data_IF_450104954062
#
_entry.id   IF_450104954062
#
_cell.length_a   1.000
_cell.length_b   1.000
_cell.length_c   1.000
_cell.angle_alpha   90.00
_cell.angle_beta   90.00
_cell.angle_gamma   90.00
#
_symmetry.space_group_name_H-M   'P 1'
#
loop_
_entity.id
_entity.type
_entity.pdbx_description
1 polymer ?
#
# COMPACT_ATOMS: atom_id res chain seq x y z
N UNK A 1 4.66 15.14 -10.88
CA UNK A 1 4.61 13.45 -10.70
C UNK A 1 3.85 12.78 -10.21
N UNK A 2 1.98 13.06 -10.10
CA UNK A 2 1.13 12.49 -9.02
C UNK A 2 1.44 11.40 -8.61
N UNK A 3 2.43 10.85 -7.00
CA UNK A 3 3.12 10.10 -7.09
C UNK A 3 1.55 9.21 -6.47
N UNK A 4 0.24 9.40 -5.78
CA UNK A 4 -0.92 9.12 -5.56
C UNK A 4 -1.17 8.05 -6.75
N UNK A 5 -0.64 8.18 -8.13
CA UNK A 5 -1.18 6.61 -9.04
C UNK A 5 -0.26 5.77 -8.70
N UNK A 6 0.82 5.83 -8.12
CA UNK A 6 1.69 4.65 -7.77
C UNK A 6 1.29 3.92 -6.43
N UNK A 7 0.78 4.52 -5.61
CA UNK A 7 0.53 4.12 -3.89
C UNK A 7 -0.50 3.22 -4.48
N UNK A 8 -1.47 3.60 -5.14
CA UNK A 8 -2.58 2.87 -5.65
C UNK A 8 -1.84 1.47 -6.29
N UNK A 9 -0.87 1.45 -6.16
CA UNK A 9 -0.45 -0.51 -7.44
C UNK A 9 0.70 -0.69 -6.27
N UNK A 10 0.81 -0.43 -5.22
CA UNK A 10 1.57 -0.88 -4.32
C UNK A 10 0.92 -2.26 -3.41
N UNK A 11 0.88 -3.47 -4.09
CA UNK A 11 0.66 -4.56 -3.69
C UNK A 11 1.43 -5.44 -2.93
N UNK A 12 1.12 -5.75 -1.50
CA UNK A 12 2.10 -7.39 -1.31
C UNK A 12 2.16 -8.50 -2.70
N UNK A 13 3.42 -8.74 -3.04
CA UNK A 13 3.81 -9.42 -3.87
C UNK A 13 4.30 -8.74 -5.27
N UNK A 14 4.34 -7.68 -6.15
CA UNK A 14 4.79 -7.31 -6.75
C UNK A 14 5.73 -6.71 -6.19
N UNK A 15 6.63 -7.51 -7.40
CA UNK A 15 8.24 -6.78 -7.44
C UNK A 15 7.98 -5.87 -8.69
N UNK A 16 8.17 -4.48 -8.03
CA UNK A 16 8.33 -3.07 -8.81
C UNK A 16 9.99 -2.90 -8.94
N UNK A 17 10.10 -2.50 -10.40
CA UNK A 17 11.39 -2.07 -10.56
C UNK A 17 11.25 -0.49 -10.92
N UNK A 18 12.53 0.40 -10.81
CA UNK A 18 12.59 1.85 -11.19
C UNK A 18 12.50 1.71 -12.70
N UNK A 19 11.06 2.64 -13.47
CA UNK A 19 10.91 2.58 -14.97
C UNK A 19 9.86 1.83 -15.29
N UNK A 20 9.29 0.78 -14.33
CA UNK A 20 8.22 0.14 -14.73
C UNK A 20 6.89 0.95 -14.42
N UNK A 21 5.99 0.59 -15.60
CA UNK A 21 4.92 1.25 -15.57
C UNK A 21 3.74 0.67 -15.03
N UNK A 22 2.69 0.85 -13.96
CA UNK A 22 2.36 0.41 -13.25
C UNK A 22 0.81 1.12 -13.93
N UNK A 23 -0.19 -0.05 -13.55
CA UNK A 23 -1.47 0.13 -13.85
C UNK A 23 -2.70 -0.50 -12.76
N UNK A 24 -3.54 0.46 -12.17
CA UNK A 24 -5.06 0.10 -11.74
C UNK A 24 -5.80 -0.42 -12.50
N UNK A 25 -6.57 -1.54 -12.45
CA UNK A 25 -6.87 -2.02 -13.31
C UNK A 25 -8.38 -2.77 -12.69
N UNK A 26 -9.63 -3.12 -12.93
CA UNK A 26 -10.57 -4.12 -12.44
C UNK A 26 -10.57 -5.28 -13.88
N UNK A 27 -10.79 -6.25 -13.35
CA UNK A 27 -11.47 -7.58 -13.78
C UNK A 27 -12.75 -7.02 -14.16
N UNK A 28 -13.66 -6.93 -15.75
CA UNK A 28 -14.29 -6.79 -16.24
C UNK A 28 -15.31 -7.71 -16.66
N UNK A 29 -16.53 -7.56 -16.78
CA UNK A 29 -17.32 -8.45 -18.16
C UNK A 29 -17.64 -7.25 -19.47
N UNK A 30 -17.63 -7.64 -20.42
CA UNK A 30 -17.72 -7.21 -21.62
C UNK A 30 -18.39 -8.13 -22.70
N UNK A 31 -18.81 -7.67 -23.82
CA UNK A 31 -19.95 -8.79 -24.93
C UNK A 31 -18.29 -9.15 -25.78
N UNK A 32 -19.28 -9.28 -27.20
CA UNK A 32 -18.17 -10.05 -28.02
C UNK A 32 -17.40 -8.29 -28.87
N UNK A 33 -17.81 -7.71 -28.58
CA UNK A 33 -17.89 -6.19 -29.49
C UNK A 33 -17.38 -5.30 -28.79
N UNK A 34 -16.82 -6.25 -27.58
CA UNK A 34 -15.73 -5.39 -26.23
C UNK A 34 -16.91 -3.79 -25.15
N UNK A 35 -18.00 -3.90 -25.28
CA UNK A 35 -18.55 -3.29 -24.72
C UNK A 35 -18.84 -3.66 -23.62
N UNK A 36 -18.55 -2.75 -22.48
CA UNK A 36 -18.27 -3.04 -20.89
C UNK A 36 -19.80 -3.30 -20.59
N UNK A 37 -20.39 -4.69 -20.03
CA UNK A 37 -21.56 -4.68 -19.61
C UNK A 37 -21.53 -4.55 -18.19
N UNK A 38 -20.63 -5.13 -17.11
CA UNK A 38 -20.25 -4.44 -16.11
C UNK A 38 -18.55 -4.00 -15.55
N UNK A 39 -18.52 -3.39 -15.03
CA UNK A 39 -16.95 -2.93 -14.68
C UNK A 39 -16.18 -3.41 -13.50
N UNK A 40 -17.01 -4.86 -12.87
CA UNK A 40 -16.31 -5.19 -11.63
C UNK A 40 -17.03 -6.58 -12.02
N UNK A 41 -17.10 -7.03 -12.83
CA UNK A 41 -17.86 -8.53 -13.12
C UNK A 41 -18.10 -9.07 -12.05
N UNK A 42 -19.44 -8.72 -11.38
CA UNK A 42 -20.29 -8.54 -10.68
C UNK A 42 -19.80 -8.85 -9.08
N UNK A 43 -18.81 -7.88 -9.10
CA UNK A 43 -17.92 -7.94 -7.81
C UNK A 43 -17.03 -9.25 -7.40
N UNK A 44 -16.71 -9.52 -8.63
CA UNK A 44 -15.77 -10.86 -8.19
C UNK A 44 -15.23 -11.30 -7.42
N UNK A 45 -15.15 -11.93 -6.14
CA UNK A 45 -14.16 -12.66 -4.98
C UNK A 45 -13.42 -13.52 -5.22
N UNK A 46 -13.76 -14.57 -6.14
CA UNK A 46 -13.65 -16.57 -5.79
C UNK A 46 -12.74 -16.50 -7.26
N UNK A 47 -11.84 -16.60 -7.41
CA UNK A 47 -11.06 -17.17 -8.90
C UNK A 47 -10.21 -15.85 -9.17
N UNK A 48 -10.15 -14.90 -8.86
CA UNK A 48 -9.38 -13.51 -9.15
C UNK A 48 -7.73 -14.00 -9.33
N UNK A 49 -7.31 -14.16 -8.69
CA UNK A 49 -5.58 -15.03 -8.60
C UNK A 49 -5.39 -16.23 -9.57
N UNK A 50 -6.91 -17.17 -9.63
CA UNK A 50 -6.03 -17.84 -11.40
C UNK A 50 -6.33 -16.91 -12.47
N UNK A 51 -7.38 -16.39 -12.78
CA UNK A 51 -7.31 -15.26 -13.58
C UNK A 51 -6.43 -13.97 -13.99
N UNK A 52 -5.65 -13.32 -12.82
CA UNK A 52 -4.32 -13.22 -12.80
C UNK A 52 -3.30 -13.93 -13.13
N UNK A 53 -3.14 -15.06 -12.73
CA UNK A 53 -2.06 -16.02 -13.07
C UNK A 53 -1.91 -16.37 -14.06
N UNK A 54 -3.16 -16.32 -14.76
CA UNK A 54 -3.52 -16.75 -16.71
C UNK A 54 -2.82 -15.49 -17.05
N UNK A 55 -2.72 -14.63 -17.05
CA UNK A 55 -2.00 -13.66 -17.68
C UNK A 55 -0.96 -13.03 -17.16
N UNK A 56 -0.40 -13.42 -15.88
CA UNK A 56 0.96 -13.20 -15.32
C UNK A 56 2.30 -13.41 -16.28
N UNK A 57 3.11 -13.03 -16.56
CA UNK A 57 4.49 -13.16 -17.66
C UNK A 57 3.77 -12.76 -18.73
N UNK A 58 2.72 -12.63 -19.02
CA UNK A 58 2.36 -12.26 -20.85
C UNK A 58 3.76 -11.64 -21.82
N UNK A 59 4.22 -11.53 -22.91
CA UNK A 59 4.91 -10.87 -23.31
C UNK A 59 3.96 -10.09 -24.88
N UNK A 60 4.53 -8.82 -24.45
CA UNK A 60 4.14 -8.08 -25.06
C UNK A 60 4.96 -6.72 -26.19
N UNK A 61 5.16 -8.17 -26.98
CA UNK A 61 6.83 -7.89 -27.94
C UNK A 61 8.20 -7.85 -26.98
N UNK A 62 9.52 -6.80 -26.46
CA UNK A 62 9.67 -6.90 -25.49
C UNK A 62 9.50 -6.42 -24.37
N UNK A 63 8.08 -6.41 -24.12
CA UNK A 63 7.73 -5.54 -22.79
C UNK A 63 7.23 -6.70 -22.03
N UNK A 64 7.10 -6.78 -20.76
CA UNK A 64 6.36 -8.35 -20.39
C UNK A 64 5.21 -7.85 -19.37
N UNK A 65 4.30 -8.15 -19.06
CA UNK A 65 2.91 -8.11 -18.14
C UNK A 65 3.34 -8.62 -16.93
N UNK A 66 3.36 -8.47 -15.82
CA UNK A 66 2.99 -8.49 -14.15
C UNK A 66 2.28 -8.75 -14.35
N UNK A 67 0.72 -9.52 -13.46
CA UNK A 67 -0.26 -8.76 -13.46
C UNK A 67 -1.19 -9.93 -11.76
N UNK A 68 -1.32 -9.18 -10.76
CA UNK A 68 -1.44 -9.57 -9.52
C UNK A 68 -2.81 -9.42 -9.30
N UNK A 69 -4.00 -10.17 -8.68
CA UNK A 69 -4.94 -9.59 -8.15
C UNK A 69 -5.48 -9.05 -6.61
N UNK A 70 -6.09 -7.99 -6.72
CA UNK A 70 -6.28 -7.29 -5.13
C UNK A 70 -7.78 -8.06 -4.97
N UNK A 71 -8.20 -6.96 -3.85
CA UNK A 71 -9.08 -6.97 -3.40
C UNK A 71 -10.57 -6.78 -4.03
N UNK A 72 -11.41 -8.59 -4.00
CA UNK A 72 -12.78 -8.51 -5.14
C UNK A 72 -12.47 -8.03 -6.49
N UNK A 73 -12.93 -7.54 -7.06
CA UNK A 73 -12.23 -7.45 -8.67
C UNK A 73 -11.44 -6.47 -9.14
N UNK A 74 -10.58 -6.10 -8.13
CA UNK A 74 -9.52 -5.10 -8.30
C UNK A 74 -8.50 -6.24 -8.95
N UNK A 75 -7.12 -5.48 -10.07
CA UNK A 75 -6.25 -6.00 -10.41
C UNK A 75 -5.29 -5.03 -10.45
N UNK A 76 -4.22 -5.52 -10.35
CA UNK A 76 -2.64 -4.10 -10.71
C UNK A 76 -1.99 -5.00 -11.96
N UNK A 77 -1.46 -4.40 -13.11
CA UNK A 77 -1.04 -4.57 -13.97
C UNK A 77 0.24 -3.35 -14.31
N UNK A 78 1.61 -4.43 -14.12
CA UNK A 78 2.80 -4.15 -14.40
C UNK A 78 3.35 -3.93 -15.74
N UNK A 79 4.07 -3.67 -16.61
CA UNK A 79 4.60 -3.22 -17.87
C UNK A 79 5.74 -2.97 -17.44
N UNK A 80 6.61 -4.33 -17.91
CA UNK A 80 7.93 -3.91 -17.49
C UNK A 80 8.78 -4.21 -18.90
N UNK A 81 9.67 -2.89 -19.69
CA UNK A 81 10.56 -2.94 -20.47
C UNK A 81 11.50 -1.72 -20.88
N UNK A 82 12.17 -1.67 -21.80
CA UNK A 82 12.70 0.01 -22.19
C UNK A 82 11.81 0.62 -23.12
N UNK A 83 11.86 2.30 -22.60
CA UNK A 83 11.29 2.91 -23.68
C UNK A 83 10.02 3.07 -23.35
N UNK A 84 9.33 3.00 -21.62
CA UNK A 84 8.20 3.26 -21.58
C UNK A 84 7.38 4.42 -20.77
N UNK A 85 6.64 4.78 -21.20
CA UNK A 85 6.21 6.10 -20.35
C UNK A 85 4.81 5.67 -19.37
N UNK A 86 4.78 6.48 -18.78
CA UNK A 86 3.46 6.64 -17.94
C UNK A 86 2.26 7.18 -18.48
N UNK A 87 2.77 8.39 -19.73
CA UNK A 87 1.60 9.00 -20.59
C UNK A 87 0.74 8.39 -21.53
N UNK A 88 -0.35 7.81 -20.92
CA UNK A 88 -1.27 6.88 -21.73
C UNK A 88 -2.55 7.56 -21.39
N UNK A 89 -3.48 7.66 -22.09
CA UNK A 89 -4.90 7.15 -21.70
C UNK A 89 -5.31 5.58 -21.10
N UNK A 90 -6.13 5.80 -20.29
CA UNK A 90 -6.90 4.73 -19.76
C UNK A 90 -7.66 3.91 -20.73
N UNK A 91 -7.89 2.74 -20.56
CA UNK A 91 -8.99 2.22 -21.06
C UNK A 91 -9.87 1.79 -20.87
N UNK A 92 -10.12 1.96 -19.40
CA UNK A 92 -11.58 1.86 -19.00
C UNK A 92 -12.18 3.13 -19.51
N UNK A 93 -13.25 2.85 -20.08
CA UNK A 93 -14.31 3.68 -20.46
C UNK A 93 -14.95 4.35 -19.35
N UNK A 94 -15.15 4.15 -18.00
CA UNK A 94 -15.74 4.30 -16.87
C UNK A 94 -17.51 5.18 -16.83
N UNK A 95 -18.03 3.75 -18.05
CA UNK A 95 -19.03 3.84 -18.33
C UNK A 95 -19.83 2.63 -18.87
N UNK A 96 -20.79 1.81 -18.12
CA UNK A 96 -21.33 0.95 -18.97
C UNK A 96 -21.85 0.90 -20.22
N UNK A 97 -21.83 0.13 -21.02
CA UNK A 97 -22.72 -0.04 -22.75
C UNK A 97 -21.32 0.96 -23.41
N UNK A 98 -20.16 1.48 -22.83
CA UNK A 98 -19.23 2.02 -23.90
C UNK A 98 -17.91 1.16 -23.95
N UNK A 99 -17.61 0.47 -25.25
CA UNK A 99 -16.33 0.09 -25.37
C UNK A 99 -15.27 0.33 -24.47
N UNK A 100 -14.90 -0.80 -24.71
CA UNK A 100 -12.84 -0.91 -23.94
C UNK A 100 -12.04 0.49 -24.66
N UNK A 101 -12.04 1.58 -24.22
CA UNK A 101 -11.18 2.22 -24.71
C UNK A 101 -9.58 1.61 -25.27
N UNK A 102 -9.35 2.26 -26.65
CA UNK A 102 -8.07 1.91 -27.20
C UNK A 102 -6.99 3.10 -26.18
N UNK A 103 -6.25 2.53 -25.58
CA UNK A 103 -4.95 3.29 -25.24
C UNK A 103 -4.39 4.27 -25.98
N UNK A 104 -4.17 5.20 -26.22
CA UNK A 104 -3.60 6.56 -27.05
C UNK A 104 -2.34 7.24 -25.70
N UNK A 105 -1.03 7.22 -26.74
CA UNK A 105 0.01 7.58 -26.32
C UNK A 105 -0.18 9.47 -26.43
N UNK A 106 -0.30 10.20 -25.02
CA UNK A 106 -0.49 11.60 -24.63
C UNK A 106 1.29 11.90 -25.15
N UNK A 107 2.00 11.76 -25.67
CA UNK A 107 3.47 12.22 -25.66
C UNK A 107 4.31 11.15 -26.48
N UNK A 108 4.62 11.27 -27.54
CA UNK A 108 5.85 10.37 -28.34
C UNK A 108 6.50 9.24 -28.01
N UNK A 109 7.10 9.54 -26.42
CA UNK A 109 7.68 8.65 -25.95
C UNK A 109 6.89 7.33 -25.20
N UNK A 110 5.36 7.54 -25.42
CA UNK A 110 4.46 6.68 -24.50
C UNK A 110 3.78 6.11 -25.72
N UNK A 111 4.09 6.01 -27.50
CA UNK A 111 4.20 4.92 -28.16
C UNK A 111 4.15 3.20 -27.96
N UNK A 112 5.26 3.27 -27.52
CA UNK A 112 5.65 1.83 -26.80
C UNK A 112 4.28 1.63 -25.67
N UNK A 113 4.11 2.24 -24.49
CA UNK A 113 3.27 1.80 -23.64
C UNK A 113 2.10 1.88 -24.51
N UNK A 114 1.51 2.60 -25.00
CA UNK A 114 0.34 2.53 -25.50
C UNK A 114 -0.34 1.14 -26.15
N UNK A 115 1.00 0.44 -27.21
CA UNK A 115 0.57 -0.54 -27.89
C UNK A 115 0.59 -1.16 -27.11
N UNK A 116 1.61 -1.68 -25.81
CA UNK A 116 2.06 -2.89 -25.00
C UNK A 116 0.14 -3.18 -24.42
N UNK A 117 -0.23 -1.82 -23.63
CA UNK A 117 -1.36 -1.96 -22.81
C UNK A 117 -2.52 -2.22 -24.01
N UNK A 118 -2.50 -2.09 -25.27
CA UNK A 118 -3.31 -2.07 -26.05
C UNK A 118 -3.10 -4.02 -26.74
N UNK A 119 -2.10 -4.49 -27.09
CA UNK A 119 -2.10 -5.70 -27.03
C UNK A 119 -2.37 -6.25 -25.69
N UNK A 120 -1.93 -6.06 -24.71
CA UNK A 120 -2.46 -6.47 -23.48
C UNK A 120 -4.10 -6.75 -23.62
N UNK A 121 -4.40 -5.96 -23.49
CA UNK A 121 -6.20 -6.14 -23.23
C UNK A 121 -6.65 -6.83 -24.12
N UNK A 122 -5.85 -6.82 -25.54
CA UNK A 122 -6.58 -8.13 -26.64
C UNK A 122 -6.12 -9.40 -26.09
N UNK A 123 -5.18 -9.81 -25.48
CA UNK A 123 -4.45 -10.98 -25.16
C UNK A 123 -5.10 -11.17 -24.22
N UNK A 124 -5.55 -10.81 -23.25
CA UNK A 124 -6.40 -10.64 -21.95
C UNK A 124 -8.03 -10.97 -22.42
N UNK A 125 -8.15 -10.12 -22.76
CA UNK A 125 -9.63 -10.88 -23.72
C UNK A 125 -9.40 -12.44 -23.88
N UNK A 126 -8.78 -12.73 -24.91
CA UNK A 126 -8.92 -13.74 -25.87
C UNK A 126 -8.39 -14.72 -24.65
N UNK A 127 -7.76 -14.68 -23.35
CA UNK A 127 -7.24 -15.51 -22.92
C UNK A 127 -8.70 -16.32 -21.79
N UNK A 128 -9.09 -14.75 -21.21
CA UNK A 128 -10.08 -14.47 -20.15
C UNK A 128 -11.23 -15.30 -20.44
N UNK A 129 -11.91 -15.10 -21.24
CA UNK A 129 -12.95 -15.30 -22.39
C UNK A 129 -13.35 -16.94 -22.21
N UNK A 130 -12.57 -17.43 -22.00
CA UNK A 130 -12.56 -19.04 -22.19
C UNK A 130 -11.96 -20.02 -21.08
N UNK A 131 -11.67 -18.74 -19.82
CA UNK A 131 -11.14 -19.36 -18.59
C UNK A 131 -12.23 -20.60 -18.32
N UNK A 132 -11.63 -21.25 -17.28
CA UNK A 132 -12.56 -22.21 -16.68
C UNK A 132 -13.54 -21.65 -15.65
N UNK A 133 -12.96 -20.51 -14.79
CA UNK A 133 -13.58 -20.07 -14.02
C UNK A 133 -14.70 -18.58 -14.62
N UNK A 134 -14.05 -18.24 -16.07
CA UNK A 134 -15.48 -17.40 -16.31
C UNK A 134 -16.59 -18.30 -17.14
N UNK A 135 -15.89 -19.70 -17.51
CA UNK A 135 -17.23 -20.84 -18.40
C UNK A 135 -17.58 -21.25 -17.16
N UNK A 136 -17.62 -21.50 -15.57
CA UNK A 136 -18.33 -21.80 -14.47
C UNK A 136 -19.09 -20.65 -14.40
N UNK A 137 -18.51 -19.06 -13.94
CA UNK A 137 -19.55 -17.85 -13.74
C UNK A 137 -20.72 -17.92 -14.79
N UNK A 138 -20.37 -18.02 -16.27
CA UNK A 138 -21.09 -17.70 -17.03
C UNK A 138 -22.37 -18.59 -16.89
N UNK A 139 -21.99 -20.45 -16.81
CA UNK A 139 -22.78 -21.19 -16.32
C UNK A 139 -23.68 -21.49 -15.03
N UNK A 140 -23.04 -20.50 -13.90
CA UNK A 140 -24.17 -19.92 -13.11
C UNK A 140 -25.21 -18.42 -13.41
N UNK A 141 -25.04 -17.92 -14.50
CA UNK A 141 -25.95 -16.92 -14.63
C UNK A 141 -24.90 -15.62 -14.40
N UNK A 142 -23.93 -15.63 -13.80
CA UNK A 142 -23.01 -14.68 -13.30
C UNK A 142 -22.09 -14.05 -14.14
N UNK A 143 -22.00 -12.74 -14.04
CA UNK A 143 -21.05 -11.65 -15.12
C UNK A 143 -19.40 -12.68 -14.99
N UNK A 144 -19.33 -12.52 -16.38
CA UNK A 144 -17.58 -13.08 -16.39
C UNK A 144 -16.94 -12.25 -16.33
N UNK A 145 -15.80 -12.66 -15.59
CA UNK A 145 -14.28 -11.49 -15.28
C UNK A 145 -13.55 -11.50 -17.08
N UNK A 146 -14.26 -11.62 -18.38
CA UNK A 146 -13.58 -11.93 -19.03
C UNK A 146 -13.11 -10.90 -19.77
N UNK A 147 -12.47 -9.26 -19.03
CA UNK A 147 -11.82 -8.43 -19.41
C UNK A 147 -11.38 -7.68 -18.05
N UNK A 148 -10.32 -7.27 -18.18
CA UNK A 148 -9.18 -5.68 -17.57
C UNK A 148 -9.50 -4.65 -18.26
N UNK A 149 -10.11 -4.16 -17.64
CA UNK A 149 -10.15 -2.34 -17.50
C UNK A 149 -9.01 -1.43 -17.01
N UNK A 150 -7.91 -1.04 -17.91
CA UNK A 150 -6.67 -0.26 -17.00
C UNK A 150 -6.83 1.10 -16.43
N UNK A 151 -6.72 1.76 -15.96
CA UNK A 151 -6.78 3.31 -15.13
C UNK A 151 -5.45 3.78 -14.54
N UNK A 152 -4.94 4.93 -14.70
CA UNK A 152 -4.50 5.60 -13.31
C UNK A 152 -2.64 5.21 -13.70
N UNK A 153 -2.05 5.04 -14.87
CA UNK A 153 -0.51 4.67 -15.27
C UNK A 153 0.13 5.51 -14.78
N UNK A 154 1.14 5.26 -14.41
CA UNK A 154 1.50 5.56 -12.74
C UNK A 154 3.36 4.82 -13.48
N UNK A 155 4.82 5.58 -12.96
CA UNK A 155 5.60 5.19 -13.44
C UNK A 155 6.12 4.64 -11.99
N UNK A 156 6.73 3.19 -11.45
CA UNK A 156 7.58 3.15 -10.29
C UNK A 156 8.74 4.49 -10.26
N UNK A 157 9.11 5.18 -9.49
CA UNK A 157 9.91 6.22 -9.34
C UNK A 157 11.28 5.24 -8.83
N UNK A 158 12.26 6.08 -9.70
CA UNK A 158 13.52 5.73 -8.68
C UNK A 158 13.59 6.59 -7.04
N UNK A 159 13.40 5.71 -5.99
CA UNK A 159 13.49 5.85 -5.04
C UNK A 159 14.90 5.18 -4.32
N UNK A 160 15.67 6.12 -3.58
CA UNK A 160 16.65 5.54 -2.95
C UNK A 160 16.53 5.14 -1.92
N UNK A 161 16.29 3.72 -1.36
CA UNK A 161 16.26 2.81 -0.16
C UNK A 161 16.73 3.23 0.80
N UNK A 162 15.34 3.17 1.90
CA UNK A 162 16.08 4.47 3.32
C UNK A 162 17.01 3.20 3.92
N UNK A 163 17.31 1.99 3.70
CA UNK A 163 18.95 1.79 4.35
C UNK A 163 19.95 2.22 3.82
N UNK A 164 19.77 2.75 2.00
CA UNK A 164 21.08 3.57 1.56
C UNK A 164 20.55 4.66 2.77
N UNK A 165 20.20 5.15 2.32
CA UNK A 165 19.49 7.06 2.90
C UNK A 165 19.90 6.97 4.32
N UNK A 166 19.59 6.56 5.17
CA UNK A 166 19.79 6.35 6.93
C UNK A 166 21.40 5.15 7.21
N UNK A 167 21.72 4.48 6.11
CA UNK A 167 22.60 3.56 6.65
C UNK A 167 22.21 2.88 7.41
N UNK A 168 21.11 2.54 8.04
CA UNK A 168 20.15 1.78 8.70
C UNK A 168 19.72 0.17 8.10
N UNK A 169 19.96 -1.07 8.90
CA UNK A 169 19.13 -2.17 8.67
C UNK A 169 17.47 -1.84 9.11
N UNK A 170 16.83 -2.17 8.08
CA UNK A 170 15.23 -1.75 8.53
C UNK A 170 13.68 -2.66 8.39
N UNK A 171 13.45 -3.01 9.00
CA UNK A 171 12.21 -3.57 9.23
C UNK A 171 10.51 -3.04 9.23
N UNK A 172 9.74 -3.39 8.83
CA UNK A 172 8.02 -3.29 8.72
C UNK A 172 7.12 -4.50 8.87
N UNK A 173 6.55 -4.71 10.04
CA UNK A 173 5.58 -5.23 10.36
C UNK A 173 4.19 -4.53 10.48
N UNK A 174 3.23 -5.11 9.29
CA UNK A 174 2.07 -4.35 8.94
C UNK A 174 1.08 -5.77 8.72
N UNK A 175 -0.33 -5.55 8.99
CA UNK A 175 -1.59 -6.57 8.33
C UNK A 175 -1.82 -6.06 7.17
N UNK A 176 -2.07 -4.68 6.78
CA UNK A 176 -2.49 -4.11 5.28
C UNK A 176 -1.04 -4.18 4.35
N UNK A 177 -1.93 -4.99 3.62
CA UNK A 177 -0.84 -5.20 2.02
C UNK A 177 -0.38 -3.86 1.42
N UNK A 178 -0.97 -2.93 1.17
CA UNK A 178 -0.47 -1.75 1.11
C UNK A 178 0.87 -1.30 1.73
N UNK A 179 1.00 -1.41 3.05
CA UNK A 179 1.67 -0.95 3.81
C UNK A 179 2.48 -1.57 3.95
N UNK A 180 2.47 -3.02 3.77
CA UNK A 180 3.23 -3.85 3.84
C UNK A 180 4.40 -3.77 2.03
N UNK A 181 3.48 -3.39 1.17
CA UNK A 181 4.06 -3.14 -0.25
C UNK A 181 5.03 -1.65 -0.16
N UNK A 182 4.87 -0.86 0.64
CA UNK A 182 5.13 0.03 0.71
C UNK A 182 6.65 0.33 1.75
N UNK A 183 6.50 -0.80 2.64
CA UNK A 183 7.87 -1.11 3.06
C UNK A 183 8.81 -1.81 2.10
N UNK A 184 8.57 -2.83 1.43
CA UNK A 184 9.21 -2.92 0.03
C UNK A 184 9.78 -2.21 -0.61
N UNK A 185 9.02 -1.21 -0.56
CA UNK A 185 9.04 -0.48 -1.67
C UNK A 185 10.47 0.75 -1.51
N UNK A 186 10.34 0.76 -0.44
CA UNK A 186 11.41 1.51 0.51
C UNK A 186 12.60 0.79 1.19
N UNK A 187 12.81 -0.40 0.67
CA UNK A 187 13.91 -1.12 1.16
C UNK A 187 14.04 -1.84 2.49
N UNK A 188 12.64 -2.03 3.19
CA UNK A 188 12.55 -2.80 4.06
C UNK A 188 12.10 -3.88 4.18
N UNK A 189 12.85 -4.74 5.20
CA UNK A 189 12.52 -6.32 5.04
C UNK A 189 10.94 -6.40 5.97
N UNK A 190 9.96 -6.95 5.29
CA UNK A 190 7.99 -7.42 5.45
C UNK A 190 8.57 -8.51 6.41
N UNK A 191 8.46 -8.41 7.66
CA UNK A 191 8.15 -9.46 8.58
C UNK A 191 6.58 -9.99 9.02
N UNK A 192 6.60 -11.00 8.50
CA UNK A 192 4.91 -11.66 8.49
C UNK A 192 5.11 -12.09 10.22
N UNK A 193 3.92 -11.89 10.57
CA UNK A 193 3.42 -12.29 11.87
C UNK A 193 2.05 -12.82 12.32
N UNK A 194 2.16 -14.23 12.41
CA UNK A 194 0.90 -14.83 12.60
C UNK A 194 0.17 -14.07 13.51
N UNK A 195 -1.08 -13.96 12.92
CA UNK A 195 -2.19 -13.42 13.88
C UNK A 195 -2.28 -11.51 13.48
N UNK A 196 -1.69 -11.39 12.89
CA UNK A 196 -1.86 -9.50 12.18
C UNK A 196 -2.10 -9.69 10.79
N UNK A 197 -3.38 -9.53 10.96
CA UNK A 197 -4.39 -9.29 9.83
C UNK A 197 -4.67 -7.65 9.86
N UNK A 198 -4.43 -7.12 9.89
CA UNK A 198 -5.01 -5.33 10.14
C UNK A 198 -6.50 -5.31 10.32
N UNK A 199 -7.02 -5.68 10.50
CA UNK A 199 -8.43 -5.82 11.31
C UNK A 199 -8.90 -5.56 12.65
N UNK A 200 -10.00 -5.65 13.14
CA UNK A 200 -9.71 -5.38 14.68
C UNK A 200 -9.36 -6.30 15.59
N UNK A 201 -9.85 -7.70 14.48
CA UNK A 201 -9.33 -9.07 15.01
C UNK A 201 -7.93 -9.31 15.18
N UNK A 202 -6.98 -8.57 14.64
CA UNK A 202 -5.27 -8.74 14.56
C UNK A 202 -4.77 -8.58 16.28
N UNK A 203 -4.42 -9.42 16.15
CA UNK A 203 -2.97 -9.88 17.03
C UNK A 203 -2.16 -8.34 17.69
N UNK A 204 -2.26 -8.04 18.63
CA UNK A 204 -1.23 -6.73 18.64
C UNK A 204 -0.49 -7.15 19.41
N UNK A 205 -0.48 -8.52 20.50
CA UNK A 205 0.84 -8.69 21.36
C UNK A 205 1.47 -9.63 20.35
N UNK A 206 1.18 -10.58 19.28
CA UNK A 206 2.45 -11.31 18.72
C UNK A 206 3.14 -9.96 17.72
N UNK A 207 2.31 -9.05 17.35
CA UNK A 207 3.13 -8.02 15.86
C UNK A 207 4.04 -7.08 17.55
N UNK A 208 3.82 -7.06 18.99
CA UNK A 208 4.80 -6.43 19.76
C UNK A 208 6.16 -7.91 20.08
N UNK A 209 5.52 -9.16 20.29
CA UNK A 209 6.79 -9.82 20.08
C UNK A 209 7.79 -9.72 18.61
N UNK A 210 7.22 -9.71 17.67
CA UNK A 210 7.87 -9.62 16.37
C UNK A 210 8.43 -8.38 16.17
N UNK A 211 7.73 -7.38 16.96
CA UNK A 211 8.63 -6.25 17.15
C UNK A 211 10.24 -5.95 17.98
N UNK A 212 9.63 -6.89 18.52
CA UNK A 212 10.78 -7.14 19.47
C UNK A 212 12.04 -8.19 19.43
N UNK A 213 11.48 -9.02 18.78
CA UNK A 213 12.43 -10.06 17.76
C UNK A 213 13.39 -9.20 16.77
N UNK A 214 12.89 -8.44 15.78
CA UNK A 214 13.31 -7.54 14.69
C UNK A 214 14.00 -6.76 15.01
N UNK A 215 14.22 -6.54 16.20
CA UNK A 215 15.12 -5.59 16.85
C UNK A 215 16.32 -5.81 17.27
N UNK A 216 16.48 -7.02 17.32
CA UNK A 216 17.94 -7.87 17.68
C UNK A 216 18.44 -8.22 15.96
N UNK A 217 17.85 -7.65 15.52
CA UNK A 217 18.81 -7.70 14.03
C UNK A 217 18.41 -6.99 12.87
N UNK A 218 18.09 -5.47 13.26
CA UNK A 218 17.38 -4.68 12.59
C UNK A 218 17.72 -3.16 13.66
N UNK A 219 18.16 -1.62 12.90
CA UNK A 219 18.15 -1.22 13.47
C UNK A 219 16.79 -0.33 13.79
N UNK A 220 16.13 -0.35 12.55
CA UNK A 220 15.08 0.34 12.77
C UNK A 220 14.07 -0.65 12.72
N UNK A 221 12.51 -0.57 13.42
CA UNK A 221 11.86 -1.08 13.11
C UNK A 221 10.27 -0.70 13.37
N UNK A 222 9.49 -0.77 11.83
CA UNK A 222 8.54 0.46 11.91
C UNK A 222 7.05 -0.86 11.97
N UNK A 223 6.31 -1.11 13.84
CA UNK A 223 5.22 -1.50 14.11
C UNK A 223 3.81 -0.63 13.91
N UNK A 224 3.25 -1.06 12.45
CA UNK A 224 1.80 -0.35 11.66
C UNK A 224 0.60 -0.81 12.56
N UNK A 225 -0.11 -0.15 13.06
CA UNK A 225 -1.56 -0.37 13.45
C UNK A 225 -2.75 0.14 12.90
N UNK A 226 -3.63 -0.79 11.80
CA UNK A 226 -4.81 -0.22 11.22
C UNK A 226 -5.94 0.05 11.89
N UNK A 227 -6.47 -0.69 12.68
CA UNK A 227 -7.48 -0.80 13.51
C UNK A 227 -8.19 0.11 13.51
N UNK A 228 -7.41 1.25 14.23
CA UNK A 228 -8.35 2.63 14.76
C UNK A 228 -8.49 3.23 13.48
N UNK A 229 -8.26 3.14 12.63
CA UNK A 229 -8.56 4.05 11.30
C UNK A 229 -10.00 3.00 10.42
N UNK A 230 -10.03 1.99 10.94
CA UNK A 230 -11.65 1.49 10.47
C UNK A 230 -12.61 1.81 11.37
N UNK A 231 -12.40 1.64 12.17
CA UNK A 231 -13.30 2.87 13.54
C UNK A 231 -13.47 4.20 13.28
N UNK A 232 -12.66 4.87 12.62
CA UNK A 232 -12.64 6.13 12.21
C UNK A 232 -13.76 6.38 10.93
N UNK A 233 -13.47 5.69 10.32
CA UNK A 233 -14.29 5.83 8.96
C UNK A 233 -15.45 4.94 9.32
N UNK A 234 -15.61 3.95 10.14
CA UNK A 234 -16.82 3.08 10.87
C UNK A 234 -18.01 4.47 11.07
N UNK A 235 -17.40 5.30 11.95
CA UNK A 235 -18.08 6.29 12.50
C UNK A 235 -17.78 5.82 14.12
N UNK A 236 -17.54 4.87 14.63
CA UNK A 236 -17.35 4.11 16.06
C UNK A 236 -16.49 4.49 16.90
N UNK A 237 -16.90 5.64 17.63
CA UNK A 237 -16.26 6.03 19.02
C UNK A 237 -15.65 5.24 20.35
N UNK A 238 -16.87 4.00 20.20
CA UNK A 238 -16.85 2.79 21.42
C UNK A 238 -15.57 2.35 20.64
N UNK A 239 -15.78 1.56 19.58
CA UNK A 239 -14.66 0.62 19.18
C UNK A 239 -12.97 1.21 18.93
N UNK A 240 -12.81 2.55 18.59
CA UNK A 240 -11.98 3.52 18.65
C UNK A 240 -11.20 3.10 19.94
N UNK A 241 -11.99 3.64 21.03
CA UNK A 241 -11.32 3.55 22.09
C UNK A 241 -11.00 2.52 22.78
N UNK A 242 -11.77 1.57 22.60
CA UNK A 242 -10.74 0.04 23.03
C UNK A 242 -9.80 -0.20 22.23
N UNK A 243 -9.84 -0.26 20.32
CA UNK A 243 -8.18 -0.41 20.18
C UNK A 243 -7.46 0.72 20.61
N UNK A 244 -7.67 1.61 20.83
CA UNK A 244 -6.50 2.63 21.53
C UNK A 244 -6.50 1.79 22.67
N UNK A 245 -7.26 1.45 23.93
CA UNK A 245 -7.02 0.64 25.27
C UNK A 245 -6.08 -0.78 24.46
N UNK A 246 -6.14 -1.12 23.67
CA UNK A 246 -5.37 -2.48 23.07
C UNK A 246 -4.28 -2.68 22.42
N UNK A 247 -4.03 -1.07 21.86
CA UNK A 247 -2.84 -0.29 21.57
C UNK A 247 -2.06 -0.07 23.11
N UNK A 248 -2.35 0.33 23.77
CA UNK A 248 -1.86 0.66 24.98
C UNK A 248 -1.51 -0.24 25.65
N UNK A 249 -2.20 -1.63 25.95
CA UNK A 249 -1.76 -2.91 26.53
C UNK A 249 -0.10 -2.92 25.69
N UNK A 250 -0.68 -3.15 24.48
CA UNK A 250 0.83 -3.84 23.46
C UNK A 250 2.14 -2.77 23.80
N UNK A 251 1.64 -1.03 24.06
CA UNK A 251 2.62 -0.47 23.79
C UNK A 251 3.32 -1.30 25.82
N UNK A 252 2.78 -1.27 26.63
CA UNK A 252 2.68 -1.87 28.04
C UNK A 252 3.77 -3.11 27.98
N UNK A 253 3.49 -3.91 27.13
CA UNK A 253 3.75 -5.17 26.97
C UNK A 253 5.61 -4.94 26.15
N UNK A 254 5.45 -3.72 25.29
CA UNK A 254 6.77 -3.44 24.49
C UNK A 254 7.57 -3.02 26.01
N UNK A 255 7.24 -2.02 26.10
CA UNK A 255 7.82 -1.39 27.69
C UNK A 255 8.63 -2.12 28.51
N UNK A 256 7.96 -3.47 28.66
CA UNK A 256 8.82 -4.75 30.01
C UNK A 256 10.01 -5.28 29.07
N UNK A 257 10.25 -5.15 28.16
CA UNK A 257 10.98 -5.97 27.07
C UNK A 257 12.23 -4.90 26.60
N UNK A 258 11.12 -3.69 26.75
CA UNK A 258 12.37 -3.33 25.08
C UNK A 258 14.08 -2.86 25.84
N UNK A 259 14.83 -2.86 25.28
CA UNK A 259 16.57 -3.00 25.75
C UNK A 259 16.41 -1.50 25.97
N UNK A 260 17.49 -0.96 26.34
CA UNK A 260 17.50 0.69 27.50
C UNK A 260 18.48 1.27 26.32
N UNK A 261 18.85 1.10 24.80
CA UNK A 261 19.47 1.32 23.78
C UNK A 261 18.20 2.02 23.12
N UNK A 262 17.14 1.41 22.63
CA UNK A 262 15.89 1.19 21.64
C UNK A 262 15.29 2.55 22.47
N UNK A 263 15.16 3.63 20.84
CA UNK A 263 14.09 4.62 21.03
C UNK A 263 12.85 4.56 20.38
N UNK A 264 12.12 4.88 20.84
CA UNK A 264 10.84 4.63 20.44
C UNK A 264 10.03 6.12 19.93
N UNK A 265 9.06 6.16 18.49
CA UNK A 265 8.46 7.07 18.73
C UNK A 265 6.77 6.41 18.36
N UNK A 266 6.16 7.20 18.60
CA UNK A 266 4.59 6.68 19.01
C UNK A 266 3.92 8.10 17.91
N UNK A 267 3.26 7.53 16.81
CA UNK A 267 2.46 9.17 16.22
C UNK A 267 1.51 7.55 15.21
N UNK A 268 0.45 8.86 14.21
CA UNK A 268 -0.26 8.18 13.32
C UNK A 268 0.35 8.63 12.28
N UNK A 269 0.19 8.31 10.63
CA UNK A 269 0.09 9.04 9.78
C UNK A 269 -0.46 9.83 9.60
N UNK A 270 -1.91 9.65 9.80
CA UNK A 270 -2.89 10.83 9.48
C UNK A 270 -3.96 10.55 10.58
N UNK A 271 -5.12 11.67 10.87
CA UNK A 271 -5.94 12.05 11.50
C UNK A 271 -7.08 11.37 10.65
N UNK A 272 -8.04 10.26 11.75
CA UNK A 272 -9.44 10.49 10.89
C UNK A 272 -10.55 10.13 11.86
N UNK A 273 -11.16 11.31 11.90
CA UNK A 273 -12.26 12.03 12.85
C UNK A 273 -13.80 11.10 12.55
N UNK A 274 -13.73 10.69 13.81
CA UNK A 274 -15.43 9.88 13.61
C UNK A 274 -16.38 10.35 12.82
N UNK A 275 -16.29 11.57 13.21
CA UNK A 275 -17.67 12.44 12.76
C UNK A 275 -17.68 12.94 11.49
N UNK A 276 -16.48 12.62 10.65
CA UNK A 276 -15.57 12.59 9.50
C UNK A 276 -16.02 11.66 8.35
N UNK A 277 -15.49 10.54 9.40
CA UNK A 277 -15.33 9.25 8.73
C UNK A 277 -14.46 9.08 7.49
N UNK A 278 -13.87 9.86 7.41
CA UNK A 278 -12.82 9.94 6.14
C UNK A 278 -11.21 10.79 6.82
N UNK A 279 -10.49 10.92 6.37
CA UNK A 279 -8.87 11.53 6.92
C UNK A 279 -9.33 12.81 6.93
N UNK A 280 -8.74 13.40 7.45
CA UNK A 280 -8.76 14.75 8.39
C UNK A 280 -7.16 15.10 7.85
N UNK A 281 -6.87 16.63 7.31
CA UNK A 281 -5.87 17.77 7.82
C UNK A 281 -5.26 18.18 9.20
N UNK A 282 -6.16 17.47 10.05
CA UNK A 282 -5.77 17.87 11.49
C UNK A 282 -4.25 17.44 12.06
N UNK A 283 -3.48 17.66 12.71
CA UNK A 283 -2.07 17.20 13.68
C UNK A 283 -2.25 15.75 14.07
N UNK A 284 -1.78 15.19 14.12
CA UNK A 284 -1.58 13.81 15.22
C UNK A 284 -0.49 14.06 16.15
N UNK A 285 -0.88 13.24 17.11
CA UNK A 285 0.05 13.52 18.68
C UNK A 285 1.52 12.15 17.83
N UNK A 286 2.22 12.79 18.50
CA UNK A 286 3.97 12.45 18.68
C UNK A 286 4.40 12.89 19.95
N UNK A 287 4.99 11.46 20.36
CA UNK A 287 5.55 10.79 21.22
C UNK A 287 6.99 10.13 21.25
N UNK A 288 7.94 10.54 21.75
CA UNK A 288 9.49 9.75 21.84
C UNK A 288 10.14 9.51 22.96
N UNK A 289 10.43 8.29 22.98
CA UNK A 289 10.72 7.69 24.00
C UNK A 289 12.29 6.48 24.05
N UNK A 290 13.06 6.94 25.12
CA UNK A 290 14.22 6.45 24.56
C UNK A 290 15.50 6.87 26.10
N UNK A 291 16.34 6.19 26.29
CA UNK A 291 17.39 6.78 27.24
C UNK A 291 18.60 7.88 26.18
N UNK A 292 18.30 8.91 26.98
CA UNK A 292 18.94 10.15 26.67
C UNK A 292 17.91 11.43 25.44
N UNK A 293 16.90 10.72 25.90
CA UNK A 293 15.88 12.23 25.50
C UNK A 293 15.45 12.99 26.19
N UNK A 294 15.50 14.26 26.09
CA UNK A 294 14.50 15.27 27.11
C UNK A 294 13.69 15.65 27.24
N UNK A 295 13.12 15.09 28.66
CA UNK A 295 11.62 14.99 28.90
C UNK A 295 11.35 16.20 29.00
N UNK A 296 9.84 16.62 28.49
CA UNK A 296 8.99 17.49 29.10
C UNK A 296 8.19 17.36 30.45
N UNK A 297 7.08 18.35 29.96
CA UNK A 297 6.14 18.36 30.98
C UNK A 297 4.92 17.53 31.29
N UNK A 298 4.64 17.08 29.98
CA UNK A 298 3.56 16.56 29.32
C UNK A 298 3.37 15.50 29.86
N UNK A 299 1.98 15.08 30.59
CA UNK A 299 2.43 13.72 31.46
C UNK A 299 0.68 12.83 30.58
N UNK A 300 0.33 13.28 29.48
CA UNK A 300 -1.14 12.74 29.09
C UNK A 300 -0.35 12.35 27.30
N UNK A 301 -0.58 11.23 26.66
CA UNK A 301 -1.06 10.90 25.17
C UNK A 301 -2.03 11.11 24.58
N UNK A 302 -2.56 12.62 24.31
CA UNK A 302 -3.80 13.00 23.67
C UNK A 302 -3.47 14.43 23.02
N UNK A 303 -4.84 14.94 21.88
CA UNK A 303 -4.23 15.82 20.96
C UNK A 303 -4.26 17.01 21.33
N UNK A 304 -4.80 17.15 23.01
CA UNK A 304 -4.51 18.36 23.28
C UNK A 304 -3.52 18.57 24.19
N UNK A 305 -2.85 17.33 25.19
CA UNK A 305 -1.98 17.33 25.93
C UNK A 305 -0.65 17.66 24.97
N UNK A 306 -0.65 16.38 23.95
CA UNK A 306 0.63 17.00 22.67
C UNK A 306 0.79 18.27 22.18
N UNK A 307 -0.10 19.13 22.30
CA UNK A 307 0.01 20.69 21.65
C UNK A 307 1.06 21.37 22.52
N UNK A 308 1.17 20.79 23.83
CA UNK A 308 1.78 21.21 24.80
C UNK A 308 3.11 20.97 25.04
N UNK A 309 3.72 19.86 24.24
CA UNK A 309 5.03 19.23 23.86
C UNK A 309 6.10 20.13 23.38
N UNK A 310 7.23 19.22 24.15
CA UNK A 310 8.71 20.45 23.40
C UNK A 310 9.33 20.45 22.33
N UNK A 311 8.62 19.03 21.25
CA UNK A 311 9.02 18.64 19.86
C UNK A 311 8.41 19.90 19.19
N UNK A 312 7.31 20.40 19.26
CA UNK A 312 6.53 21.38 18.68
C UNK A 312 5.71 21.07 17.68
N UNK A 313 5.63 21.82 16.14
CA UNK A 313 4.84 21.04 15.58
C UNK A 313 5.82 20.47 14.09
N UNK A 314 6.26 19.56 14.20
CA UNK A 314 7.21 19.18 12.86
C UNK A 314 5.81 18.56 12.15
N UNK A 315 7.22 17.96 10.76
CA UNK A 315 6.28 17.62 9.77
C UNK A 315 6.65 16.13 10.01
N UNK A 316 5.73 15.19 9.24
CA UNK A 316 6.29 13.36 9.17
C UNK A 316 7.51 13.63 8.42
N UNK A 317 8.19 14.04 7.34
CA UNK A 317 9.42 14.32 7.17
C UNK A 317 10.71 14.66 8.05
N UNK A 318 10.38 15.01 9.23
CA UNK A 318 11.21 15.63 10.15
C UNK A 318 11.53 13.80 11.00
N UNK A 319 10.38 13.13 11.32
CA UNK A 319 10.29 12.55 12.56
C UNK A 319 11.42 11.35 12.45
N UNK A 320 11.92 11.32 11.47
CA UNK A 320 13.32 9.96 10.94
C UNK A 320 14.57 10.90 11.21
N UNK A 321 14.70 12.39 11.04
CA UNK A 321 15.82 12.84 11.58
C UNK A 321 16.06 13.06 13.39
N UNK A 322 14.76 13.37 13.99
CA UNK A 322 14.82 13.33 15.41
C UNK A 322 15.01 11.87 15.95
N UNK A 323 14.64 11.02 15.84
CA UNK A 323 14.74 9.72 15.43
C UNK A 323 16.44 9.13 15.73
N UNK A 324 17.06 9.28 14.26
CA UNK A 324 18.44 9.28 14.54
C UNK A 324 18.85 10.09 15.19
N UNK A 325 18.69 10.97 15.60
CA UNK A 325 19.72 11.71 16.37
C UNK A 325 19.37 11.42 18.26
N UNK A 326 18.47 11.05 18.40
CA UNK A 326 17.95 10.62 19.58
C UNK A 326 18.44 9.35 19.86
N UNK A 327 18.73 8.29 18.50
CA UNK A 327 19.52 7.32 18.90
C UNK A 327 21.11 7.01 18.76
N UNK A 328 21.67 8.07 18.37
CA UNK A 328 23.08 8.49 18.15
C UNK A 328 23.45 8.18 16.92
N UNK A 329 22.87 7.99 15.87
CA UNK A 329 22.87 7.62 14.20
C UNK A 329 22.94 8.63 13.08
N UNK A 330 22.98 10.25 13.70
CA UNK A 330 22.82 11.45 12.94
C UNK A 330 24.65 11.77 12.63
N UNK A 331 24.78 11.90 11.38
CA UNK A 331 26.16 12.70 11.32
C UNK A 331 26.09 13.98 11.14
N UNK A 332 27.41 14.90 11.68
CA UNK A 332 27.31 15.97 11.94
C UNK A 332 27.40 16.58 10.07
N UNK A 333 26.96 17.46 9.71
CA UNK A 333 27.04 18.43 8.32
C UNK A 333 27.98 19.07 8.53
N UNK A 334 28.99 18.66 8.25
CA UNK A 334 30.41 19.59 8.32
C UNK A 334 31.36 19.78 9.32
N UNK A 335 32.17 20.32 9.49
CA UNK A 335 33.39 20.09 10.45
C UNK A 335 33.55 18.66 11.76
#
# INVERSE_FOLDING_TARGET
MDARKILLVIFDGLDLQPGDIAFRGNFASVDEEMKLTDRRAGRIREGTDELAKALDGLKLGRIKATVLAGTEHRVAVVLRGRGLSPRVTDTDPHEIGETIEESKPLESAAKVTAKAVNAFTKQAYKILKSHPVNRARVAKGEPPANAIVLRGAGVFPDLVPITERFHVTAAGIAGVALIRGMFRTIGMDVIDVPGATGGLDTDMIAKADGALDALRTHDLVVLHVKAPDLCGHDGNASEKIRVIERMDAMMGHLKTMLATDVVVALTADHSTPVALKDHSGDPVPLTIFGEGVRVDEVLNFDERSMAHGALGRLRGTDVMNVLLNASNRVEKYGA
#
